data_IF_530766398018
#
_entry.id   IF_530766398018
#
_cell.length_a   1.000
_cell.length_b   1.000
_cell.length_c   1.000
_cell.angle_alpha   90.00
_cell.angle_beta   90.00
_cell.angle_gamma   90.00
#
_symmetry.space_group_name_H-M   'P 1'
#
loop_
_entity.id
_entity.type
_entity.pdbx_description
1 polymer ?
#
# COMPACT_ATOMS: atom_id res chain seq x y z
N UNK A 1 -6.86 -5.28 -8.81
CA UNK A 1 -7.17 -3.92 -9.17
C UNK A 1 -6.78 -3.34 -8.25
N UNK A 2 -6.41 -3.42 -6.81
CA UNK A 2 -5.57 -2.17 -5.70
C UNK A 2 -4.30 -2.52 -6.59
N UNK A 3 -3.56 -4.10 -5.94
CA UNK A 3 -1.69 -3.90 -6.42
C UNK A 3 -1.96 -3.28 -7.61
N UNK A 4 -2.62 -3.45 -8.75
CA UNK A 4 -1.85 -2.93 -9.97
C UNK A 4 -2.12 -1.04 -9.93
N UNK A 5 -3.06 -0.71 -9.27
CA UNK A 5 -3.16 0.95 -8.92
C UNK A 5 -2.18 1.15 -8.58
N UNK A 6 -1.43 0.42 -7.21
CA UNK A 6 -0.65 0.87 -5.95
C UNK A 6 0.64 0.32 -6.78
N UNK A 7 1.00 -0.09 -7.79
CA UNK A 7 1.97 -0.20 -8.89
C UNK A 7 2.32 0.77 -10.18
N UNK A 8 1.18 1.08 -10.26
CA UNK A 8 0.86 2.16 -11.34
C UNK A 8 1.21 3.32 -10.63
N UNK A 9 0.81 3.68 -9.81
CA UNK A 9 1.08 5.43 -8.66
C UNK A 9 2.55 5.51 -8.13
N UNK A 10 2.98 3.94 -8.24
CA UNK A 10 4.17 4.38 -7.10
C UNK A 10 5.40 3.51 -7.18
N UNK A 11 5.62 3.07 -8.09
CA UNK A 11 7.01 2.10 -9.30
C UNK A 11 7.86 3.27 -9.27
N UNK A 12 8.85 2.33 -9.17
CA UNK A 12 9.01 1.25 -8.04
C UNK A 12 8.82 0.87 -6.71
N UNK A 13 7.98 -0.02 -6.65
CA UNK A 13 7.71 -0.63 -5.53
C UNK A 13 7.48 -2.01 -5.06
N UNK A 14 7.54 -2.60 -3.48
CA UNK A 14 8.18 -3.37 -3.14
C UNK A 14 6.68 -3.83 -2.81
N UNK A 15 6.53 -5.39 -3.04
CA UNK A 15 5.05 -5.92 -2.71
C UNK A 15 4.48 -5.69 -0.51
N UNK A 16 6.00 -5.79 -0.06
CA UNK A 16 5.70 -5.44 1.43
C UNK A 16 4.97 -4.03 1.75
N UNK A 17 5.57 -2.98 1.01
CA UNK A 17 4.69 -1.42 0.86
C UNK A 17 3.41 -1.04 0.41
N UNK A 18 3.59 -1.84 -0.86
CA UNK A 18 1.44 -2.15 -1.01
C UNK A 18 0.68 -2.81 -0.45
N UNK A 19 1.53 -3.96 0.45
CA UNK A 19 0.68 -4.12 1.53
C UNK A 19 0.36 -3.45 2.58
N UNK A 20 1.64 -2.59 3.07
CA UNK A 20 1.49 -1.23 4.52
C UNK A 20 0.33 -1.05 3.53
N UNK A 21 0.61 -0.16 2.13
CA UNK A 21 -0.10 1.30 2.42
C UNK A 21 -1.66 1.04 1.65
N UNK A 22 -1.99 -0.54 1.07
CA UNK A 22 -3.77 -0.79 0.47
C UNK A 22 -3.95 -1.49 1.96
N UNK A 23 -3.51 -1.57 3.11
CA UNK A 23 -3.89 -2.56 4.32
C UNK A 23 -4.11 -3.67 3.65
N UNK A 24 -3.95 -4.11 2.89
CA UNK A 24 -4.33 -5.40 2.35
C UNK A 24 -2.95 -6.49 2.90
N UNK A 25 -3.63 -7.70 3.23
CA UNK A 25 -2.66 -8.90 3.49
C UNK A 25 -2.00 -9.05 2.83
N UNK A 26 -0.10 -9.55 3.46
CA UNK A 26 0.72 -9.79 2.40
C UNK A 26 0.18 -11.20 1.23
N UNK A 27 -0.24 -12.27 1.53
CA UNK A 27 -0.99 -12.80 1.05
C UNK A 27 -1.55 -12.66 -0.10
N UNK A 28 -2.56 -11.95 -0.08
CA UNK A 28 -3.24 -11.36 -1.25
C UNK A 28 -2.61 -10.50 -1.84
N UNK A 29 -1.66 -9.51 -1.43
CA UNK A 29 -0.79 -8.87 -2.05
C UNK A 29 0.03 -9.52 -3.67
N UNK A 30 0.63 -10.65 -2.77
CA UNK A 30 1.68 -12.12 -3.45
C UNK A 30 0.48 -12.88 -4.25
N UNK A 31 -0.77 -12.68 -4.16
CA UNK A 31 -1.62 -13.83 -4.96
C UNK A 31 -1.42 -12.68 -6.36
N UNK A 32 -2.34 -11.46 -6.04
CA UNK A 32 -2.12 -10.35 -6.87
C UNK A 32 -1.16 -10.29 -7.88
N UNK A 33 -0.17 -10.46 -7.44
CA UNK A 33 1.41 -9.85 -8.10
C UNK A 33 1.81 -11.38 -9.22
N UNK A 34 1.85 -12.36 -8.59
CA UNK A 34 1.56 -13.45 -9.18
C UNK A 34 0.33 -13.37 -10.30
N UNK A 35 -0.75 -13.17 -10.02
CA UNK A 35 -2.01 -12.79 -11.58
C UNK A 35 -1.86 -11.76 -12.58
N UNK A 36 -1.33 -11.02 -11.47
CA UNK A 36 -0.37 -9.68 -13.01
C UNK A 36 0.30 -10.49 -13.54
N UNK A 37 1.85 -10.94 -12.91
CA UNK A 37 2.61 -11.37 -13.82
C UNK A 37 2.26 -12.43 -14.66
N UNK A 38 1.52 -13.19 -14.03
CA UNK A 38 0.67 -14.52 -15.50
C UNK A 38 0.20 -14.00 -16.44
N UNK A 39 -0.38 -12.81 -16.48
CA UNK A 39 -1.33 -11.93 -17.35
C UNK A 39 -0.11 -10.91 -18.13
N UNK A 40 1.15 -10.99 -17.69
CA UNK A 40 2.18 -10.16 -18.57
C UNK A 40 2.19 -8.43 -18.19
N UNK A 41 1.66 -8.29 -17.21
CA UNK A 41 1.38 -7.02 -16.91
C UNK A 41 2.36 -6.06 -16.25
N UNK A 42 3.46 -7.09 -15.23
CA UNK A 42 4.07 -6.42 -14.51
C UNK A 42 5.70 -6.97 -14.87
N UNK A 43 6.75 -6.41 -14.29
CA UNK A 43 7.74 -6.77 -14.35
C UNK A 43 8.29 -6.69 -13.02
N UNK A 44 9.30 -7.86 -12.53
CA UNK A 44 9.95 -7.29 -11.45
C UNK A 44 11.42 -7.25 -12.08
N UNK A 45 11.96 -6.02 -11.43
CA UNK A 45 13.37 -5.74 -10.93
C UNK A 45 13.87 -5.67 -9.74
N UNK A 46 14.96 -6.72 -9.42
CA UNK A 46 15.97 -6.67 -8.64
C UNK A 46 16.91 -5.18 -8.22
N UNK A 47 16.93 -5.00 -7.04
CA UNK A 47 17.72 -4.18 -6.86
C UNK A 47 19.12 -3.93 -6.68
N UNK A 48 19.98 -3.46 -7.35
CA UNK A 48 21.17 -3.48 -7.62
C UNK A 48 22.51 -3.83 -6.51
N UNK A 49 21.70 -3.66 -5.58
CA UNK A 49 22.33 -3.59 -4.13
C UNK A 49 22.10 -4.94 -3.44
N UNK A 50 21.33 -5.33 -3.38
CA UNK A 50 20.38 -6.34 -2.70
C UNK A 50 19.36 -7.36 -3.78
N UNK A 51 19.62 -8.69 -3.94
CA UNK A 51 19.09 -9.42 -5.01
C UNK A 51 17.58 -10.09 -4.24
N UNK A 52 17.59 -10.07 -2.90
CA UNK A 52 16.82 -9.87 -1.65
C UNK A 52 15.66 -9.09 -2.48
N UNK A 53 15.87 -7.83 -2.40
CA UNK A 53 14.61 -6.67 -2.75
C UNK A 53 14.08 -6.80 -4.38
N UNK A 54 12.87 -6.71 -4.35
CA UNK A 54 12.10 -7.25 -5.48
C UNK A 54 11.23 -5.95 -5.96
N UNK A 55 11.47 -4.97 -6.91
CA UNK A 55 10.48 -3.92 -7.38
C UNK A 55 9.94 -4.61 -8.19
N UNK A 56 8.34 -3.97 -8.27
CA UNK A 56 7.36 -4.10 -9.45
C UNK A 56 6.85 -3.02 -10.12
N UNK A 57 7.11 -2.99 -11.54
CA UNK A 57 6.86 -2.13 -12.33
C UNK A 57 5.95 -2.53 -13.26
N UNK A 58 4.73 -1.19 -13.97
CA UNK A 58 4.23 -1.93 -14.94
C UNK A 58 4.86 -2.00 -16.07
N UNK A 59 4.57 -2.64 -17.32
CA UNK A 59 5.03 -2.48 -18.14
C UNK A 59 4.46 -1.63 -19.12
N UNK A 60 4.86 -1.86 -20.53
CA UNK A 60 3.66 -0.82 -21.10
C UNK A 60 2.46 -1.53 -21.09
N UNK A 61 2.29 -2.87 -21.32
CA UNK A 61 0.69 -3.50 -21.48
C UNK A 61 -0.07 -3.34 -19.88
N UNK A 62 0.82 -3.12 -19.08
CA UNK A 62 0.37 -2.84 -17.27
C UNK A 62 0.19 -1.37 -17.55
N UNK A 63 0.94 -0.50 -17.80
CA UNK A 63 0.42 1.02 -18.48
C UNK A 63 -0.58 1.34 -18.80
N UNK A 64 -0.88 0.57 -20.12
CA UNK A 64 -2.57 0.66 -20.73
C UNK A 64 -3.72 0.76 -19.70
N UNK A 65 -3.23 -0.29 -18.99
CA UNK A 65 -4.37 -1.01 -18.48
C UNK A 65 -4.54 0.10 -17.39
N UNK A 66 -3.73 0.43 -16.74
CA UNK A 66 -3.36 1.10 -15.24
C UNK A 66 -4.71 2.61 -15.60
N UNK A 67 -4.19 3.32 -16.95
CA UNK A 67 -4.66 4.29 -17.95
C UNK A 67 -6.45 4.34 -17.57
N UNK A 68 -6.62 3.23 -18.33
CA UNK A 68 -8.22 2.63 -18.42
C UNK A 68 -8.80 2.84 -17.28
N UNK A 69 -8.52 2.16 -16.44
CA UNK A 69 -8.54 2.02 -15.42
C UNK A 69 -8.81 3.13 -14.26
N UNK A 70 -7.61 4.26 -14.41
CA UNK A 70 -7.91 5.16 -13.49
C UNK A 70 -8.78 6.01 -13.90
N UNK A 71 -8.90 6.35 -15.48
CA UNK A 71 -9.82 7.73 -15.80
C UNK A 71 -11.10 7.37 -15.19
N UNK A 72 -12.00 6.15 -15.40
CA UNK A 72 -13.27 5.76 -15.16
C UNK A 72 -13.33 5.39 -13.29
N UNK A 73 -12.17 5.69 -12.55
CA UNK A 73 -12.02 6.10 -11.10
C UNK A 73 -12.03 6.88 -10.61
N UNK A 74 -11.43 7.91 -11.38
CA UNK A 74 -11.33 9.42 -11.25
C UNK A 74 -12.67 9.79 -11.50
N UNK A 75 -13.31 10.09 -12.58
CA UNK A 75 -14.61 10.79 -12.79
C UNK A 75 -15.97 10.27 -11.44
N UNK A 76 -15.60 8.37 -11.08
CA UNK A 76 -16.80 8.70 -10.34
C UNK A 76 -15.94 9.24 -8.94
N UNK A 77 -14.62 9.36 -8.64
CA UNK A 77 -14.60 10.30 -7.45
C UNK A 77 -14.58 11.45 -6.97
N UNK A 78 -14.38 11.87 -8.23
CA UNK A 78 -15.06 13.67 -8.28
C UNK A 78 -16.65 13.58 -8.27
N UNK A 79 -17.20 13.00 -8.53
CA UNK A 79 -18.99 12.74 -8.23
C UNK A 79 -19.37 12.90 -7.27
N UNK A 80 -17.94 11.68 -6.23
CA UNK A 80 -18.75 10.98 -5.02
C UNK A 80 -18.60 12.30 -4.49
N UNK A 81 -16.99 13.01 -3.78
CA UNK A 81 -16.80 13.97 -3.56
C UNK A 81 -16.86 15.49 -3.49
N UNK A 82 -18.03 15.34 -5.24
CA UNK A 82 -18.34 17.15 -5.37
C UNK A 82 -19.68 17.25 -4.24
N UNK A 83 -19.63 16.65 -3.30
CA UNK A 83 -20.92 16.98 -2.41
C UNK A 83 -20.34 17.82 -1.28
N UNK A 84 -18.89 17.53 -1.21
CA UNK A 84 -17.77 18.67 -0.12
C UNK A 84 -17.74 19.91 -1.06
N UNK A 85 -17.10 20.66 -0.44
CA UNK A 85 -16.35 21.72 -0.77
C UNK A 85 -15.13 21.72 -0.60
N UNK A 86 -13.82 23.01 -1.06
CA UNK A 86 -12.51 22.25 -0.70
C UNK A 86 -12.17 22.71 0.51
N UNK A 87 -12.67 23.04 1.35
CA UNK A 87 -12.18 23.62 3.00
C UNK A 87 -13.15 22.08 3.31
N UNK A 88 -14.31 21.64 3.55
CA UNK A 88 -14.56 20.41 3.75
C UNK A 88 -14.31 19.32 3.68
N UNK A 89 -13.69 19.02 2.22
CA UNK A 89 -13.25 17.70 1.80
C UNK A 89 -11.23 17.99 2.66
N UNK A 90 -10.61 18.89 2.55
CA UNK A 90 -9.58 19.15 3.53
C UNK A 90 -9.56 18.98 4.91
N UNK A 91 -10.54 19.34 5.70
CA UNK A 91 -11.29 19.26 7.13
C UNK A 91 -11.82 17.64 6.93
N UNK A 92 -12.20 16.82 6.34
CA UNK A 92 -12.85 15.45 6.08
C UNK A 92 -11.28 14.57 6.15
N UNK A 93 -10.13 14.91 4.85
CA UNK A 93 -9.44 14.31 4.88
C UNK A 93 -8.27 14.02 6.43
N UNK A 94 -8.08 15.39 6.58
CA UNK A 94 -7.51 15.84 7.49
C UNK A 94 -7.95 14.83 9.35
N UNK A 95 -8.98 14.96 9.50
CA UNK A 95 -9.95 13.58 9.98
C UNK A 95 -9.92 12.57 9.98
N UNK A 96 -9.94 11.77 9.26
CA UNK A 96 -9.32 10.33 8.78
C UNK A 96 -7.96 10.15 8.93
N UNK A 97 -6.78 10.93 8.64
CA UNK A 97 -5.53 10.78 8.93
C UNK A 97 -5.26 10.90 10.32
N UNK A 98 -6.04 11.62 11.36
CA UNK A 98 -5.92 11.39 12.53
C UNK A 98 -6.03 10.53 12.92
N UNK A 99 -7.43 9.99 12.81
CA UNK A 99 -8.24 8.35 12.71
C UNK A 99 -6.89 7.23 12.39
N UNK A 100 -6.85 7.09 11.44
CA UNK A 100 -5.23 6.51 10.52
C UNK A 100 -3.89 6.19 11.43
N UNK A 101 -3.60 7.58 11.80
CA UNK A 101 -2.37 7.24 13.00
C UNK A 101 -2.77 7.04 14.29
N UNK A 102 -3.65 7.06 14.92
CA UNK A 102 -4.04 6.77 16.25
C UNK A 102 -4.37 5.22 16.16
N UNK A 103 -4.70 5.07 15.36
CA UNK A 103 -5.34 3.45 14.64
C UNK A 103 -3.82 2.41 14.67
N UNK A 104 -2.86 2.97 13.47
CA UNK A 104 -1.47 2.37 13.34
C UNK A 104 -1.08 2.56 14.62
N UNK A 105 -0.77 3.48 15.42
CA UNK A 105 0.02 3.73 16.73
C UNK A 105 -0.77 2.35 17.49
N UNK A 106 -2.11 2.22 17.89
CA UNK A 106 -2.50 1.26 18.78
C UNK A 106 -2.20 -0.16 18.39
N UNK A 107 -2.46 -0.04 16.92
CA UNK A 107 -1.84 -1.95 16.25
C UNK A 107 -0.07 -1.93 16.85
N UNK A 108 0.44 -1.06 16.73
CA UNK A 108 1.88 -1.47 16.58
C UNK A 108 2.67 -1.06 18.15
N UNK A 109 2.20 -0.73 18.64
CA UNK A 109 1.84 -0.55 20.35
C UNK A 109 1.43 -2.26 20.99
N UNK A 110 0.31 -2.53 20.43
CA UNK A 110 -0.22 -3.88 20.89
C UNK A 110 0.47 -5.38 20.36
N UNK A 111 1.66 -4.58 18.81
CA UNK A 111 2.15 -6.25 18.16
C UNK A 111 3.69 -5.82 18.79
N UNK A 112 4.03 -4.82 19.76
CA UNK A 112 5.15 -4.46 20.17
C UNK A 112 5.15 -5.36 22.04
N UNK A 113 3.79 -5.41 22.36
CA UNK A 113 3.81 -5.50 23.60
C UNK A 113 3.91 -6.64 23.96
N UNK A 114 3.44 -7.89 22.20
CA UNK A 114 3.33 -9.42 22.42
C UNK A 114 4.28 -9.49 22.47
N UNK A 115 5.04 -9.17 21.69
CA UNK A 115 6.56 -9.77 21.60
C UNK A 115 7.71 -9.58 22.98
N UNK A 116 7.56 -8.41 23.35
CA UNK A 116 7.81 -8.20 24.65
C UNK A 116 7.26 -9.52 25.79
N UNK A 117 5.97 -10.21 25.56
CA UNK A 117 6.03 -11.01 26.04
C UNK A 117 5.97 -12.52 25.71
N UNK A 118 6.76 -12.61 24.99
CA UNK A 118 7.69 -13.68 24.07
C UNK A 118 7.17 -14.17 23.02
N UNK A 119 5.73 -13.63 22.08
CA UNK A 119 5.10 -14.01 21.22
C UNK A 119 6.06 -13.69 19.47
N UNK A 120 5.62 -14.67 18.71
CA UNK A 120 6.66 -14.43 17.89
C UNK A 120 5.41 -13.16 16.45
N UNK A 121 5.37 -12.49 16.63
CA UNK A 121 4.60 -11.62 15.58
C UNK A 121 4.35 -12.28 13.81
N UNK A 122 2.78 -12.22 13.58
CA UNK A 122 3.06 -12.36 12.11
C UNK A 122 3.92 -11.72 11.24
N UNK A 123 4.12 -11.94 9.72
CA UNK A 123 4.73 -11.11 8.83
C UNK A 123 4.21 -9.23 8.81
N UNK A 124 2.96 -9.56 9.00
CA UNK A 124 2.29 -8.00 8.87
C UNK A 124 2.89 -7.68 10.08
N UNK A 125 2.72 -7.95 10.93
CA UNK A 125 2.95 -7.26 12.44
C UNK A 125 4.51 -6.57 12.35
N UNK A 126 5.38 -7.50 12.11
CA UNK A 126 6.33 -6.93 11.70
C UNK A 126 6.83 -5.81 11.04
N UNK A 127 6.13 -6.40 9.82
CA UNK A 127 6.08 -4.51 8.80
C UNK A 127 5.67 -3.26 8.91
N UNK A 128 3.82 -3.74 10.14
CA UNK A 128 3.73 -2.64 10.63
C UNK A 128 4.78 -2.13 11.63
N UNK A 129 5.14 -3.21 12.83
CA UNK A 129 6.00 -2.22 13.36
C UNK A 129 7.57 -1.37 12.43
N UNK A 130 8.04 -1.95 12.10
CA UNK A 130 9.15 -1.25 11.11
C UNK A 130 8.68 -0.07 10.31
N UNK A 131 7.32 0.02 9.93
CA UNK A 131 6.37 1.36 9.50
C UNK A 131 6.72 2.42 10.39
N UNK A 132 6.26 2.07 11.48
CA UNK A 132 5.72 2.56 12.70
C UNK A 132 7.07 3.32 12.76
N UNK A 133 8.10 2.52 13.31
CA UNK A 133 9.10 3.47 13.79
C UNK A 133 10.19 4.19 12.72
N UNK A 134 9.74 3.94 11.39
CA UNK A 134 10.09 4.86 10.33
C UNK A 134 9.51 6.55 10.34
N UNK A 135 7.85 5.95 10.49
CA UNK A 135 7.47 7.41 10.72
C UNK A 135 7.39 8.26 12.01
N UNK A 136 7.45 7.48 13.03
CA UNK A 136 7.51 8.17 14.57
C UNK A 136 9.34 8.82 14.74
N UNK A 137 10.40 8.25 13.85
CA UNK A 137 11.35 8.01 14.18
C UNK A 137 12.27 7.32 15.55
N UNK A 138 11.31 5.96 15.89
CA UNK A 138 12.32 5.19 16.82
C UNK A 138 12.78 4.02 16.57
#
# INVERSE_FOLDING_TARGET
MRVLLNIGSYMPIKAADIAYQSRIDSYNVSRAVKALQKKNLIDIQPDEHSRNIKYLVLNEQGIKLYHQVTQTMNERADELESVLDKEESALFYRMLEKIEEKAEKILAEQAMSKIADGAEPPADQKELIRWYKKSTGK
#
